data_IF_007284490389
#
_entry.id   IF_007284490389
#
_cell.length_a   1.000
_cell.length_b   1.000
_cell.length_c   1.000
_cell.angle_alpha   90.00
_cell.angle_beta   90.00
_cell.angle_gamma   90.00
#
_symmetry.space_group_name_H-M   'P 1'
#
loop_
_entity.id
_entity.type
_entity.pdbx_description
1 polymer ?
#
# COMPACT_ATOMS: atom_id res chain seq x y z
N UNK A 1 13.29 14.87 -16.27
CA UNK A 1 13.99 14.92 -15.35
C UNK A 1 14.12 13.33 -15.24
N UNK A 2 15.10 12.46 -15.29
CA UNK A 2 15.25 11.11 -14.89
C UNK A 2 16.15 11.28 -13.70
N UNK A 3 15.02 10.88 -12.96
CA UNK A 3 16.04 10.03 -11.42
C UNK A 3 15.33 8.76 -11.51
N UNK A 4 16.52 8.08 -11.86
CA UNK A 4 17.10 6.37 -11.90
C UNK A 4 16.75 5.78 -10.39
N UNK A 5 15.00 6.08 -10.03
CA UNK A 5 14.92 5.46 -8.71
C UNK A 5 15.63 3.63 -8.98
N UNK A 6 16.72 3.27 -8.37
CA UNK A 6 17.04 2.24 -7.86
C UNK A 6 15.89 1.15 -7.17
N UNK A 7 15.53 0.34 -8.13
CA UNK A 7 14.63 -0.66 -8.19
C UNK A 7 14.88 -2.07 -7.36
N UNK A 8 15.33 -1.54 -5.93
CA UNK A 8 15.77 -2.66 -5.43
C UNK A 8 14.67 -3.73 -4.63
N UNK A 9 14.39 -4.42 -5.66
CA UNK A 9 13.29 -5.89 -5.04
C UNK A 9 14.39 -6.95 -4.06
N UNK A 10 14.06 -6.58 -2.85
CA UNK A 10 14.71 -7.84 -1.62
C UNK A 10 14.00 -8.93 -1.54
N UNK A 11 14.09 -10.55 -1.83
CA UNK A 11 13.82 -11.46 -1.86
C UNK A 11 14.76 -12.39 -0.53
N UNK A 12 13.38 -12.46 0.79
CA UNK A 12 13.86 -13.28 1.30
C UNK A 12 12.96 -14.67 1.64
N UNK A 13 13.49 -15.38 2.39
CA UNK A 13 13.23 -16.73 2.44
C UNK A 13 12.93 -16.65 4.53
N UNK A 14 11.56 -17.19 4.61
CA UNK A 14 11.07 -17.45 6.41
C UNK A 14 10.58 -18.39 6.38
N UNK A 15 10.36 -18.81 7.67
CA UNK A 15 9.40 -19.73 8.10
C UNK A 15 8.41 -20.04 7.27
N UNK A 16 7.53 -18.77 7.25
CA UNK A 16 6.21 -18.84 5.85
C UNK A 16 6.77 -19.10 4.57
N UNK A 17 7.78 -18.78 4.45
CA UNK A 17 7.85 -19.22 2.80
C UNK A 17 8.82 -17.59 2.49
N UNK A 18 8.52 -17.54 0.84
CA UNK A 18 9.41 -16.66 0.20
C UNK A 18 8.22 -15.54 0.14
N UNK A 19 9.21 -14.61 0.68
CA UNK A 19 8.63 -13.20 -0.11
C UNK A 19 9.51 -12.29 -0.92
N UNK A 20 8.56 -11.39 -1.56
CA UNK A 20 9.23 -10.22 -2.40
C UNK A 20 8.94 -9.22 -2.10
N UNK A 21 9.87 -7.96 -1.65
CA UNK A 21 9.63 -6.51 -1.12
C UNK A 21 9.94 -5.35 -2.29
N UNK A 22 9.54 -4.62 -2.43
CA UNK A 22 9.94 -3.56 -3.17
C UNK A 22 9.24 -2.44 -2.61
N UNK A 23 10.24 -1.12 -2.66
CA UNK A 23 9.83 0.16 -1.57
C UNK A 23 9.82 1.34 -2.80
N UNK A 24 8.93 2.25 -2.94
CA UNK A 24 9.17 3.44 -3.81
C UNK A 24 8.51 4.69 -2.79
N UNK A 25 9.97 5.59 -2.93
CA UNK A 25 9.37 7.08 -2.12
C UNK A 25 8.59 7.43 -2.78
N UNK A 26 8.05 8.06 -2.35
CA UNK A 26 6.62 8.78 -2.61
C UNK A 26 6.59 10.42 -2.30
N UNK A 27 7.56 11.02 -1.78
CA UNK A 27 8.04 11.87 -1.28
C UNK A 27 7.38 12.14 0.21
N UNK A 28 7.30 13.15 0.92
CA UNK A 28 6.89 13.87 2.00
C UNK A 28 6.87 12.98 2.95
N UNK A 29 7.87 12.23 3.44
CA UNK A 29 8.93 10.71 4.48
C UNK A 29 7.58 9.90 4.10
N UNK A 30 6.85 9.51 3.09
CA UNK A 30 6.04 8.39 2.59
C UNK A 30 6.85 7.06 1.55
N UNK A 31 6.57 6.05 2.07
CA UNK A 31 6.93 5.07 1.18
C UNK A 31 5.98 4.07 0.75
N UNK A 32 6.00 3.41 -0.20
CA UNK A 32 4.81 2.85 -0.89
C UNK A 32 5.36 1.42 -1.45
N UNK A 33 5.03 0.27 -0.55
CA UNK A 33 5.46 -0.86 -0.05
C UNK A 33 4.96 -1.46 -1.07
N UNK A 34 5.50 -2.21 -2.03
CA UNK A 34 4.49 -3.89 -2.68
C UNK A 34 5.42 -4.95 -2.13
N UNK A 35 4.29 -5.47 -2.12
CA UNK A 35 5.00 -6.93 -1.05
C UNK A 35 3.92 -8.25 -1.71
N UNK A 36 4.76 -9.18 -2.09
CA UNK A 36 4.17 -10.61 -2.56
C UNK A 36 4.85 -11.85 -1.74
N UNK A 37 3.72 -12.47 -0.83
CA UNK A 37 3.71 -13.07 0.31
C UNK A 37 2.96 -14.52 0.13
N UNK A 38 2.89 -15.96 0.52
CA UNK A 38 2.11 -16.21 0.89
C UNK A 38 1.31 -15.40 2.29
N UNK A 39 0.08 -15.40 1.80
CA UNK A 39 -0.61 -15.43 2.89
C UNK A 39 -1.42 -16.27 3.59
N UNK A 40 -1.16 -16.51 5.31
CA UNK A 40 -1.15 -17.18 6.19
C UNK A 40 -2.83 -18.00 6.19
N UNK A 41 -3.48 -17.11 6.01
CA UNK A 41 -5.62 -16.98 6.54
C UNK A 41 -5.68 -17.56 5.57
N UNK A 42 -5.43 -17.15 3.58
CA UNK A 42 -6.00 -17.89 2.39
C UNK A 42 -5.50 -18.89 2.18
N UNK A 43 -3.86 -19.20 1.82
CA UNK A 43 -3.37 -19.99 1.43
C UNK A 43 -2.96 -19.54 0.14
N UNK A 44 -3.61 -18.34 0.22
CA UNK A 44 -2.81 -17.72 -1.70
C UNK A 44 -1.53 -17.00 -1.76
N UNK A 45 -1.02 -16.49 -2.72
CA UNK A 45 -0.09 -15.70 -2.94
C UNK A 45 -0.02 -14.72 -3.21
N UNK A 46 -0.42 -13.76 -2.45
CA UNK A 46 -1.22 -12.36 -1.89
C UNK A 46 0.21 -11.20 -2.90
N UNK A 47 0.02 -10.23 -3.62
CA UNK A 47 0.76 -9.05 -4.07
C UNK A 47 -0.02 -7.62 -3.18
N UNK A 48 0.31 -7.19 -2.27
CA UNK A 48 -0.34 -5.93 -1.57
C UNK A 48 0.65 -4.90 -1.72
N UNK A 49 -0.01 -3.77 -2.02
CA UNK A 49 0.48 -2.50 -2.17
C UNK A 49 -0.07 -1.54 -1.06
N UNK A 50 1.27 -0.99 -0.53
CA UNK A 50 0.55 -0.54 1.05
C UNK A 50 1.52 1.00 1.48
N UNK A 51 0.99 2.30 1.64
CA UNK A 51 1.71 3.54 2.16
C UNK A 51 1.86 3.27 3.63
N UNK A 52 3.44 3.55 3.59
CA UNK A 52 4.09 3.75 4.85
C UNK A 52 4.47 5.13 4.91
N UNK A 53 4.22 5.66 6.38
CA UNK A 53 4.92 6.71 6.78
C UNK A 53 6.31 6.25 7.29
N UNK A 54 7.41 7.40 6.89
CA UNK A 54 8.66 7.14 7.54
C UNK A 54 8.87 8.20 8.77
N UNK A 55 9.14 7.37 9.78
CA UNK A 55 9.05 7.96 11.10
C UNK A 55 10.36 7.80 12.10
N UNK A 56 10.81 8.90 12.59
CA UNK A 56 12.47 8.72 12.94
C UNK A 56 13.58 8.32 12.14
N UNK A 57 14.66 7.44 12.63
CA UNK A 57 15.32 7.07 11.92
C UNK A 57 15.61 6.18 10.39
N UNK A 58 14.14 5.29 10.41
CA UNK A 58 13.86 4.84 9.41
C UNK A 58 13.02 3.75 9.46
N UNK A 59 11.61 3.68 10.90
CA UNK A 59 10.36 2.55 11.00
C UNK A 59 9.43 3.35 10.01
N UNK A 60 8.65 2.43 9.68
CA UNK A 60 7.71 2.46 8.76
C UNK A 60 6.36 2.06 9.66
N UNK A 61 5.35 3.32 9.53
CA UNK A 61 4.10 3.14 10.18
C UNK A 61 2.87 3.21 9.28
N UNK A 62 2.27 2.14 9.36
CA UNK A 62 0.96 1.64 8.25
C UNK A 62 -0.46 2.30 9.29
N UNK A 63 -1.43 3.23 8.64
CA UNK A 63 -2.52 3.64 9.97
C UNK A 63 -3.56 2.49 9.14
N UNK A 64 -3.79 1.94 9.94
CA UNK A 64 -5.14 1.06 9.60
C UNK A 64 -6.58 1.68 9.66
N UNK A 65 -7.22 1.42 8.38
CA UNK A 65 -8.48 1.98 8.61
C UNK A 65 -9.50 0.61 9.09
N UNK A 66 -10.04 1.05 10.15
CA UNK A 66 -10.77 -0.30 10.79
C UNK A 66 -12.40 0.05 10.58
N UNK A 67 -12.16 1.12 9.71
CA UNK A 67 -13.70 1.60 9.01
C UNK A 67 -14.24 2.91 9.28
N UNK A 68 -13.11 3.31 9.59
CA UNK A 68 -13.17 4.85 10.19
C UNK A 68 -13.40 6.10 8.72
N UNK A 69 -12.52 5.34 7.97
CA UNK A 69 -11.98 6.54 6.61
C UNK A 69 -10.97 7.13 6.50
N UNK A 70 -10.22 6.93 7.36
CA UNK A 70 -9.05 7.79 7.93
C UNK A 70 -7.72 7.12 7.36
N UNK A 71 -7.55 6.15 7.38
CA UNK A 71 -6.29 4.78 7.30
C UNK A 71 -5.68 5.11 5.90
N UNK A 72 -4.30 4.39 5.84
CA UNK A 72 -3.19 4.65 5.26
C UNK A 72 -3.67 3.80 3.37
N UNK A 73 -3.16 3.72 2.53
CA UNK A 73 -3.80 2.98 1.33
C UNK A 73 -3.01 1.88 1.21
N UNK A 74 -3.92 0.69 1.44
CA UNK A 74 -4.03 -0.76 0.96
C UNK A 74 -4.97 -0.96 0.29
N UNK A 75 -4.31 -1.89 -0.48
CA UNK A 75 -4.81 -2.67 -2.14
C UNK A 75 -4.28 -3.92 -2.02
N UNK A 76 -4.84 -4.97 -2.75
CA UNK A 76 -4.83 -6.41 -3.08
C UNK A 76 -4.32 -5.99 -4.98
N UNK A 77 -2.91 -6.19 -5.03
CA UNK A 77 -2.97 -5.83 -6.52
C UNK A 77 -3.20 -7.24 -7.38
N UNK A 78 -2.47 -8.41 -7.00
CA UNK A 78 -2.37 -10.07 -7.34
C UNK A 78 -2.87 -10.90 -5.97
N UNK A 79 -3.48 -11.60 -6.19
CA UNK A 79 -4.23 -12.85 -5.84
C UNK A 79 -3.85 -14.67 -6.52
N UNK A 80 -2.58 -14.76 -6.21
CA UNK A 80 -2.47 -16.26 -7.13
C UNK A 80 -2.50 -17.75 -6.05
N UNK A 81 -3.35 -18.57 -6.88
CA UNK A 81 -2.86 -20.21 -5.70
C UNK A 81 -2.26 -21.15 -6.20
N UNK A 82 -1.09 -21.14 -6.48
CA UNK A 82 -0.01 -21.91 -7.07
C UNK A 82 0.61 -23.08 -6.17
N UNK A 83 0.74 -24.13 -6.57
CA UNK A 83 0.97 -25.26 -5.95
C UNK A 83 1.58 -25.24 -5.26
N UNK A 84 2.75 -24.70 -5.33
CA UNK A 84 3.95 -24.49 -4.61
C UNK A 84 4.35 -23.05 -4.67
N UNK A 85 4.94 -22.53 -3.26
CA UNK A 85 5.44 -21.06 -3.47
C UNK A 85 6.65 -21.24 -3.47
N UNK A 86 7.34 -21.36 -4.91
CA UNK A 86 9.13 -21.54 -4.77
C UNK A 86 9.04 -20.04 -5.03
N UNK A 87 10.27 -19.62 -4.78
CA UNK A 87 10.98 -18.28 -5.08
C UNK A 87 10.83 -17.73 -6.76
N UNK A 88 11.08 -18.70 -7.34
CA UNK A 88 10.76 -18.28 -8.70
C UNK A 88 9.50 -18.02 -9.20
N UNK A 89 8.72 -18.79 -8.58
CA UNK A 89 6.60 -17.91 -8.30
C UNK A 89 6.33 -16.52 -8.38
N UNK A 90 7.01 -16.31 -6.62
CA UNK A 90 7.31 -15.42 -5.78
C UNK A 90 8.19 -13.91 -6.67
N UNK A 91 8.93 -14.17 -7.16
CA UNK A 91 9.86 -13.17 -7.94
C UNK A 91 8.56 -13.18 -9.15
N UNK A 92 8.10 -13.60 -10.21
CA UNK A 92 6.95 -13.41 -11.30
C UNK A 92 6.47 -12.36 -11.28
N UNK A 93 5.39 -13.17 -9.60
CA UNK A 93 4.44 -12.22 -9.62
C UNK A 93 4.41 -11.30 -8.98
N UNK A 94 5.32 -11.36 -8.81
CA UNK A 94 6.33 -9.70 -8.08
C UNK A 94 6.46 -8.73 -9.15
N UNK A 95 7.25 -9.22 -9.91
CA UNK A 95 7.04 -8.39 -11.32
C UNK A 95 6.04 -7.95 -12.10
N UNK A 96 5.02 -8.96 -12.23
CA UNK A 96 4.00 -8.46 -13.10
C UNK A 96 3.51 -7.46 -12.25
N UNK A 97 2.72 -7.11 -10.64
CA UNK A 97 2.73 -6.58 -9.80
C UNK A 97 3.87 -4.87 -10.35
N UNK A 98 5.13 -5.20 -10.30
CA UNK A 98 5.48 -4.29 -11.03
C UNK A 98 5.42 -3.78 -12.33
N UNK A 99 4.83 -3.89 -12.78
CA UNK A 99 4.19 -3.30 -14.60
C UNK A 99 3.07 -2.87 -13.98
N UNK A 100 2.34 -3.06 -12.81
CA UNK A 100 1.01 -2.01 -12.79
C UNK A 100 1.32 -0.66 -11.87
N UNK A 101 2.63 -0.35 -11.54
CA UNK A 101 2.96 0.40 -10.52
C UNK A 101 2.37 1.77 -11.05
N UNK A 102 2.25 2.31 -12.38
CA UNK A 102 2.08 3.85 -12.14
C UNK A 102 0.37 3.73 -12.21
N UNK A 103 -0.34 2.79 -12.54
CA UNK A 103 -1.72 2.45 -12.10
C UNK A 103 -1.78 2.66 -10.86
N UNK A 104 -1.45 1.64 -9.90
CA UNK A 104 -0.73 1.71 -7.88
C UNK A 104 -0.38 3.09 -7.50
N UNK A 105 0.29 3.81 -8.66
CA UNK A 105 0.74 5.47 -8.28
C UNK A 105 -0.85 6.71 -8.22
N UNK A 106 -1.50 6.06 -9.62
CA UNK A 106 -2.97 6.80 -9.47
C UNK A 106 -3.66 6.65 -8.30
N UNK A 107 -3.84 5.15 -8.17
CA UNK A 107 -4.58 5.01 -7.03
C UNK A 107 -4.77 5.36 -5.81
N UNK A 108 -3.22 5.53 -5.38
CA UNK A 108 -2.71 6.21 -3.94
C UNK A 108 -2.69 7.74 -4.12
N UNK A 109 -2.36 8.13 -5.00
CA UNK A 109 -2.42 9.62 -5.23
C UNK A 109 -4.35 9.98 -4.72
N UNK A 110 -5.45 9.04 -5.67
CA UNK A 110 -6.53 9.38 -5.64
C UNK A 110 -7.38 9.24 -4.43
N UNK A 111 -6.61 7.97 -3.48
CA UNK A 111 -7.05 7.77 -2.29
C UNK A 111 -6.55 8.42 -1.52
N UNK A 112 -5.75 9.11 -1.37
CA UNK A 112 -5.06 10.43 -0.29
C UNK A 112 -6.09 12.10 -1.16
N UNK A 113 -5.80 12.42 -2.09
CA UNK A 113 -7.03 13.27 -2.70
C UNK A 113 -8.50 13.06 -2.22
N UNK A 114 -8.85 11.70 -2.28
CA UNK A 114 -10.13 11.77 -1.23
C UNK A 114 -9.86 12.26 0.34
N UNK A 115 -8.94 11.59 1.13
CA UNK A 115 -9.34 11.85 2.20
C UNK A 115 -9.27 13.07 2.47
N UNK A 116 -8.38 14.11 1.99
CA UNK A 116 -8.13 15.62 2.20
C UNK A 116 -9.48 16.44 1.61
N UNK A 117 -10.07 15.48 0.72
CA UNK A 117 -11.57 16.26 0.56
C UNK A 117 -12.68 16.22 1.32
N UNK A 118 -12.32 14.62 2.45
CA UNK A 118 -13.17 14.71 3.17
C UNK A 118 -13.09 15.28 4.78
N UNK A 119 -11.95 15.58 4.93
CA UNK A 119 -11.39 16.09 6.17
C UNK A 119 -11.55 18.04 5.86
N UNK A 120 -11.58 18.13 4.36
CA UNK A 120 -12.25 19.60 4.22
C UNK A 120 -13.48 20.42 4.05
N UNK A 121 -14.26 19.47 4.03
CA UNK A 121 -15.62 19.28 4.36
C UNK A 121 -15.91 19.95 6.20
N UNK A 122 -15.70 21.47 6.36
CA UNK A 122 -15.88 22.08 7.96
C UNK A 122 -17.62 21.61 8.00
N UNK A 123 -17.76 21.20 9.15
CA UNK A 123 -19.01 21.13 10.17
C UNK A 123 -19.95 22.68 10.01
N UNK A 124 -21.12 22.21 9.06
CA UNK A 124 -21.83 23.62 9.04
C UNK A 124 -22.46 24.18 9.86
N UNK A 125 -22.38 25.13 10.62
CA UNK A 125 -22.95 25.68 11.92
C UNK A 125 -24.41 25.19 11.80
N UNK A 126 -25.26 24.40 13.03
CA UNK A 126 -26.85 24.69 12.94
C UNK A 126 -27.11 25.76 13.01
N UNK A 127 -28.35 25.96 11.88
CA UNK A 127 -28.97 27.64 11.92
C UNK A 127 -29.76 27.32 13.60
N UNK A 128 -28.88 28.19 14.49
CA UNK A 128 -30.09 29.03 15.38
C UNK A 128 -31.51 28.80 15.45
N UNK A 129 -32.17 28.07 16.31
CA UNK A 129 -33.59 28.12 16.38
C UNK A 129 -33.73 29.38 17.25
N UNK A 130 -34.47 30.27 16.09
CA UNK A 130 -35.18 31.82 16.94
C UNK A 130 -36.13 31.15 17.43
N UNK A 131 -36.11 32.37 18.61
CA UNK A 131 -37.29 31.92 19.49
C UNK A 131 -38.48 32.84 18.83
N UNK A 132 -39.54 31.82 19.14
CA UNK A 132 -41.11 33.08 18.87
C UNK A 132 -41.97 32.51 19.83
#
# INVERSE_FOLDING_TARGET
MKGTATMNMRLTKDRSGWTAITEFELGNAQVLLLRTCRNSASGRLNTTATVHEITGTRSLVHRMDFGTGGGDFSALVFASKPARCTESIVRIQHEQALQQLDAIKRDVCEHYARLEASAAKPDAPQPEQQLA
#
